data_IF_737063950468
#
_entry.id   IF_737063950468
#
_cell.length_a   1.000
_cell.length_b   1.000
_cell.length_c   1.000
_cell.angle_alpha   90.00
_cell.angle_beta   90.00
_cell.angle_gamma   90.00
#
_symmetry.space_group_name_H-M   'P 1'
#
loop_
_entity.id
_entity.type
_entity.pdbx_description
1 polymer ?
#
# COMPACT_ATOMS: atom_id res chain seq x y z
N UNK A 1 1.49 31.61 15.71
CA UNK A 1 2.80 31.44 14.89
C UNK A 1 2.70 30.98 13.92
N UNK A 2 2.97 31.43 13.23
CA UNK A 2 3.17 31.00 11.43
C UNK A 2 4.83 30.33 11.44
N UNK A 3 4.71 28.95 11.26
CA UNK A 3 5.95 27.96 11.14
C UNK A 3 6.51 28.32 9.90
N UNK A 4 8.14 28.30 9.90
CA UNK A 4 8.89 29.41 8.94
C UNK A 4 8.85 27.28 8.12
N UNK A 5 9.05 27.96 6.66
CA UNK A 5 9.29 26.80 6.36
C UNK A 5 10.65 26.27 6.27
N UNK A 6 10.84 24.94 6.22
CA UNK A 6 12.30 24.43 6.44
C UNK A 6 12.30 23.44 5.03
N UNK A 7 13.64 23.45 3.84
CA UNK A 7 13.57 23.04 3.09
C UNK A 7 14.42 21.83 3.20
N UNK A 8 13.74 20.65 2.82
CA UNK A 8 14.16 19.44 3.24
C UNK A 8 15.28 18.97 1.68
N UNK A 9 16.47 18.36 2.61
CA UNK A 9 17.16 17.86 1.79
C UNK A 9 16.57 16.60 0.51
N UNK A 10 17.35 16.48 -0.42
CA UNK A 10 16.28 15.96 -1.60
C UNK A 10 16.20 14.59 -1.60
N UNK A 11 17.40 13.80 -1.20
CA UNK A 11 18.19 12.89 -0.94
C UNK A 11 17.45 12.13 0.11
N UNK A 12 17.38 12.86 1.35
CA UNK A 12 16.37 12.57 2.44
C UNK A 12 15.22 12.24 1.79
N UNK A 13 14.51 13.38 0.87
CA UNK A 13 12.87 13.03 0.45
C UNK A 13 12.81 11.43 -0.09
N UNK A 14 13.68 11.60 -1.00
CA UNK A 14 13.68 10.57 -2.26
C UNK A 14 13.69 9.13 -1.50
N UNK A 15 14.92 9.16 -0.59
CA UNK A 15 14.83 7.56 0.16
C UNK A 15 13.71 7.49 1.27
N UNK A 16 12.91 8.42 1.82
CA UNK A 16 11.55 8.32 2.28
C UNK A 16 10.45 7.72 1.24
N UNK A 17 10.29 8.71 0.48
CA UNK A 17 9.12 8.28 -0.94
C UNK A 17 9.55 6.77 -1.43
N UNK A 18 10.70 6.24 -1.18
CA UNK A 18 10.87 4.95 -2.44
C UNK A 18 10.36 4.41 -1.02
N UNK A 19 9.97 4.20 -0.07
CA UNK A 19 9.26 2.95 0.63
C UNK A 19 7.85 3.35 1.00
N UNK A 20 7.25 4.36 0.73
CA UNK A 20 5.55 4.99 0.34
C UNK A 20 4.96 4.57 -0.85
N UNK A 21 3.45 4.59 -0.38
CA UNK A 21 2.78 4.94 -1.27
C UNK A 21 2.10 5.76 -1.01
N UNK A 22 2.39 7.58 -1.73
CA UNK A 22 1.90 8.33 -1.35
C UNK A 22 2.79 8.87 -0.69
N UNK A 23 2.50 9.83 0.85
CA UNK A 23 2.78 10.71 1.44
C UNK A 23 2.62 10.39 2.89
N UNK A 24 1.58 10.28 3.32
CA UNK A 24 0.95 9.64 4.79
C UNK A 24 0.98 8.86 5.35
N UNK A 25 2.08 7.71 6.23
CA UNK A 25 2.32 6.79 6.97
C UNK A 25 1.00 7.06 7.70
N UNK A 26 0.43 5.31 8.00
CA UNK A 26 -0.49 5.46 9.48
C UNK A 26 0.04 5.64 10.32
N UNK A 27 -0.34 6.56 11.46
CA UNK A 27 0.65 6.57 12.59
C UNK A 27 1.30 5.35 13.25
N UNK A 28 2.17 5.66 13.48
CA UNK A 28 3.19 4.36 14.08
C UNK A 28 3.64 3.07 13.35
N UNK A 29 3.28 3.46 11.53
CA UNK A 29 3.66 2.29 11.10
C UNK A 29 4.75 2.11 10.81
N UNK A 30 5.46 1.38 10.75
CA UNK A 30 7.01 0.49 9.90
C UNK A 30 7.06 -0.03 8.72
N UNK A 31 8.35 0.05 8.18
CA UNK A 31 8.11 -1.01 6.62
C UNK A 31 8.03 -2.06 7.19
N UNK A 32 7.02 -2.63 6.44
CA UNK A 32 6.51 -4.22 6.70
C UNK A 32 6.52 -4.80 5.62
N UNK A 33 6.07 -5.91 5.57
CA UNK A 33 5.44 -6.61 4.34
C UNK A 33 3.69 -6.52 4.06
N UNK A 34 3.88 -5.79 3.57
CA UNK A 34 1.96 -6.05 3.03
C UNK A 34 1.56 -6.85 1.70
N UNK A 35 0.59 -7.93 2.24
CA UNK A 35 0.35 -8.80 0.94
C UNK A 35 -1.37 -8.75 1.43
N UNK A 36 -1.71 -8.94 -0.12
CA UNK A 36 -3.39 -8.78 -0.31
C UNK A 36 -3.77 -9.57 -1.46
N UNK A 37 -4.62 -10.61 -1.10
CA UNK A 37 -5.19 -11.20 -2.74
C UNK A 37 -6.44 -10.66 -3.27
N UNK A 38 -5.67 -10.77 -4.20
CA UNK A 38 -6.89 -9.67 -5.37
C UNK A 38 -7.40 -11.04 -6.84
N UNK A 39 -8.45 -10.79 -7.06
CA UNK A 39 -9.84 -11.52 -7.86
C UNK A 39 -8.43 -11.15 -9.06
N UNK A 40 -9.42 -12.29 -10.45
CA UNK A 40 -8.62 -12.08 -11.39
C UNK A 40 -8.65 -10.84 -12.04
N UNK A 41 -9.64 -9.99 -12.25
CA UNK A 41 -9.89 -8.83 -12.58
C UNK A 41 -8.79 -7.72 -11.70
N UNK A 42 -8.44 -7.64 -10.90
CA UNK A 42 -7.64 -7.55 -10.01
C UNK A 42 -6.16 -7.44 -10.23
N UNK A 43 -6.00 -8.85 -10.29
CA UNK A 43 -4.67 -9.27 -10.92
C UNK A 43 -4.31 -8.77 -12.25
N UNK A 44 -5.09 -8.53 -13.32
CA UNK A 44 -4.96 -8.30 -14.60
C UNK A 44 -4.43 -6.68 -14.61
N UNK A 45 -5.27 -5.64 -13.73
CA UNK A 45 -5.19 -4.49 -13.48
C UNK A 45 -3.82 -4.03 -12.64
N UNK A 46 -3.60 -5.16 -11.76
CA UNK A 46 -2.14 -4.93 -10.93
C UNK A 46 -0.57 -5.23 -11.68
N UNK A 47 -0.83 -5.97 -12.38
CA UNK A 47 0.28 -6.40 -13.74
C UNK A 47 0.41 -4.94 -14.78
N UNK A 48 -1.07 -4.16 -15.49
CA UNK A 48 -0.89 -3.07 -15.71
C UNK A 48 0.23 -2.31 -15.46
N UNK A 49 -0.60 -1.94 -13.79
CA UNK A 49 -0.10 -0.42 -13.48
C UNK A 49 0.48 -1.21 -11.77
N UNK A 50 1.89 -1.41 -11.49
CA UNK A 50 2.45 -1.69 -10.49
C UNK A 50 2.51 -0.58 -10.12
N UNK A 51 1.97 -0.49 -8.28
CA UNK A 51 1.94 0.73 -7.56
C UNK A 51 3.13 0.98 -6.99
N UNK A 52 3.82 0.17 -6.69
CA UNK A 52 5.52 -0.10 -5.50
C UNK A 52 6.54 -0.61 -6.15
N UNK A 53 7.91 -0.16 -6.27
CA UNK A 53 8.54 -0.68 -7.07
C UNK A 53 8.68 -1.96 -6.27
N UNK A 54 8.74 -2.39 -5.32
CA UNK A 54 8.59 -4.06 -4.36
C UNK A 54 7.46 -4.51 -4.59
N UNK A 55 6.78 -4.35 -6.17
CA UNK A 55 5.47 -4.91 -6.48
C UNK A 55 5.55 -6.72 -6.91
N UNK A 56 5.81 -7.49 -5.93
CA UNK A 56 5.69 -9.35 -6.32
C UNK A 56 4.06 -10.02 -6.57
N UNK A 57 3.83 -10.19 -7.69
CA UNK A 57 2.78 -10.99 -8.20
C UNK A 57 2.96 -12.54 -8.12
N UNK A 58 2.21 -13.31 -7.10
CA UNK A 58 2.10 -14.61 -7.18
C UNK A 58 0.61 -15.00 -7.52
N UNK A 59 0.86 -15.35 -9.17
CA UNK A 59 -0.23 -16.01 -9.81
C UNK A 59 -0.81 -17.10 -9.24
N UNK A 60 -2.30 -17.29 -8.74
CA UNK A 60 -2.80 -19.03 -8.84
C UNK A 60 -3.42 -19.61 -10.22
N UNK A 61 -3.62 -20.67 -10.20
CA UNK A 61 -3.78 -20.92 -11.48
C UNK A 61 -5.73 -21.02 -11.80
N UNK A 62 -6.47 -20.37 -10.02
CA UNK A 62 -7.77 -20.01 -10.89
C UNK A 62 -7.80 -18.32 -11.14
N UNK A 63 -6.43 -17.40 -12.05
CA UNK A 63 -6.15 -16.60 -12.30
C UNK A 63 -6.30 -15.39 -10.79
N UNK A 64 -6.89 -15.83 -9.97
CA UNK A 64 -6.25 -14.95 -8.36
C UNK A 64 -5.12 -15.16 -8.84
N UNK A 65 -4.57 -13.77 -7.51
CA UNK A 65 -2.87 -13.46 -7.06
C UNK A 65 -2.95 -13.20 -5.74
N UNK A 66 -1.67 -13.51 -5.70
CA UNK A 66 -1.63 -12.93 -3.64
C UNK A 66 -0.38 -11.88 -4.46
N UNK A 67 -0.84 -10.45 -4.14
CA UNK A 67 0.35 -9.67 -4.46
C UNK A 67 1.10 -9.01 -3.35
N UNK A 68 2.84 -8.79 -2.96
CA UNK A 68 2.94 -8.20 -2.29
C UNK A 68 4.00 -7.18 -2.04
N UNK A 69 4.02 -6.72 -1.31
CA UNK A 69 4.98 -5.33 -1.24
C UNK A 69 5.60 -5.45 -0.26
N UNK A 70 6.92 -4.73 0.40
CA UNK A 70 7.87 -4.25 1.33
C UNK A 70 8.03 -2.97 1.23
N UNK A 71 6.96 -2.02 1.81
CA UNK A 71 6.60 -0.82 1.80
C UNK A 71 6.20 -0.40 3.21
N UNK A 72 6.07 1.13 3.85
CA UNK A 72 5.40 1.48 5.05
C UNK A 72 4.29 2.02 5.30
N UNK A 73 3.41 1.28 5.55
CA UNK A 73 1.92 1.54 4.70
C UNK A 73 1.11 2.67 5.21
N UNK A 74 0.36 3.20 4.05
CA UNK A 74 0.17 4.39 4.30
C UNK A 74 -1.45 5.01 4.29
N UNK A 75 -1.82 5.62 4.31
CA UNK A 75 -3.38 6.43 5.00
C UNK A 75 -3.58 6.23 2.92
N UNK A 76 -3.16 6.44 1.89
CA UNK A 76 -3.58 6.65 0.25
C UNK A 76 -3.26 5.01 0.06
N UNK A 77 -2.46 4.18 0.61
CA UNK A 77 -2.41 2.94 0.22
C UNK A 77 -4.20 2.45 0.72
N UNK A 78 -4.02 2.78 1.70
CA UNK A 78 -5.64 1.83 2.64
C UNK A 78 -6.60 2.33 1.75
N UNK A 79 -6.56 3.72 1.21
CA UNK A 79 -8.03 4.09 0.44
C UNK A 79 -7.78 3.36 -0.79
N UNK A 80 -6.94 3.63 -1.38
CA UNK A 80 -6.68 3.03 -2.48
C UNK A 80 -7.39 1.29 -2.66
N UNK A 81 -6.53 0.23 -1.84
CA UNK A 81 -7.41 -0.67 -1.64
C UNK A 81 -8.64 -0.84 -1.28
N UNK A 82 -9.13 -0.24 -0.48
CA UNK A 82 -10.85 0.16 -0.16
C UNK A 82 -11.78 0.48 -1.41
N UNK A 83 -10.65 1.32 -2.13
CA UNK A 83 -11.74 1.76 -3.45
C UNK A 83 -11.84 0.72 -4.21
N UNK A 84 -10.96 -0.34 -4.54
CA UNK A 84 -11.08 -1.74 -4.99
C UNK A 84 -11.95 -2.27 -4.50
N UNK A 85 -13.14 -2.08 -3.63
CA UNK A 85 -14.04 -3.37 -2.91
C UNK A 85 -13.58 -4.78 -2.98
N UNK A 86 -14.51 -5.47 -3.48
CA UNK A 86 -14.75 -6.78 -3.12
C UNK A 86 -13.04 -7.39 -4.03
N UNK A 87 -12.73 -6.81 -4.70
CA UNK A 87 -11.53 -7.13 -5.67
C UNK A 87 -10.14 -7.78 -5.29
N UNK A 88 -10.10 -6.36 -3.77
CA UNK A 88 -8.38 -6.93 -2.99
C UNK A 88 -8.90 -7.24 -1.75
N UNK A 89 -8.44 -7.44 -1.03
CA UNK A 89 -8.11 -7.74 0.33
C UNK A 89 -6.79 -7.86 1.03
N UNK A 90 -6.95 -7.49 1.97
CA UNK A 90 -5.42 -7.29 2.66
C UNK A 90 -5.67 -8.40 3.45
N UNK A 91 -4.67 -9.72 3.57
CA UNK A 91 -4.32 -10.50 4.06
C UNK A 91 -3.02 -10.37 5.32
N UNK A 92 -2.02 -9.51 4.44
CA UNK A 92 -1.16 -8.86 6.49
C UNK A 92 -0.55 -7.73 5.90
N UNK A 93 0.03 -6.99 7.08
CA UNK A 93 -0.17 -7.26 8.04
C UNK A 93 -1.70 -7.39 8.88
N UNK A 94 -1.76 -8.14 9.99
CA UNK A 94 -2.92 -8.12 10.71
C UNK A 94 -3.19 -6.96 11.06
N UNK A 95 -2.60 -6.09 11.36
CA UNK A 95 -2.67 -4.90 12.37
C UNK A 95 -3.77 -4.03 10.84
N UNK A 96 -3.18 -3.83 10.04
CA UNK A 96 -2.97 -2.96 8.68
C UNK A 96 -4.70 -3.32 7.80
N UNK A 97 -4.99 -4.75 7.75
CA UNK A 97 -6.29 -5.26 8.01
C UNK A 97 -7.28 -4.83 8.76
N UNK A 98 -6.82 -4.66 10.04
CA UNK A 98 -7.67 -4.47 10.88
C UNK A 98 -8.14 -2.84 11.07
N UNK A 99 -6.69 -1.90 10.82
CA UNK A 99 -7.09 -0.38 10.18
C UNK A 99 -8.17 -0.60 9.25
N UNK A 100 -7.89 -0.88 8.16
CA UNK A 100 -8.83 -0.72 6.77
C UNK A 100 -9.74 -1.45 6.99
N UNK A 101 -10.45 -2.13 8.15
CA UNK A 101 -11.21 -2.80 8.67
C UNK A 101 -12.76 -1.74 9.36
N UNK A 102 -11.98 -0.74 10.12
CA UNK A 102 -12.93 0.19 11.16
C UNK A 102 -12.76 1.43 10.65
N UNK A 103 -11.51 1.86 9.49
CA UNK A 103 -11.51 2.80 8.63
C UNK A 103 -12.50 2.84 7.61
N UNK A 104 -13.78 3.85 7.73
CA UNK A 104 -14.51 4.31 6.92
C UNK A 104 -16.15 3.27 7.39
N UNK A 105 -16.66 3.17 8.25
CA UNK A 105 -17.92 3.38 8.55
C UNK A 105 -18.02 4.47 9.86
#
# INVERSE_FOLDING_TARGET
VKSTFIKTDKAQAELFLKDVYGVFPVPGAKKCTVKIHVSQLGTQYFQAFPLHSSQVIKKENSGTSVICFTLIPTIELARFILAQGGHVKIIQPKWFKQFTSHALL
#
